data_IF_338927096095
#
_entry.id   IF_338927096095
#
_cell.length_a   1.000
_cell.length_b   1.000
_cell.length_c   1.000
_cell.angle_alpha   90.00
_cell.angle_beta   90.00
_cell.angle_gamma   90.00
#
_symmetry.space_group_name_H-M   'P 1'
#
loop_
_entity.id
_entity.type
_entity.pdbx_description
1 polymer ?
#
# COMPACT_ATOMS: atom_id res chain seq x y z
N UNK A 1 2.61 -18.65 -15.93
CA UNK A 1 3.04 -17.63 -14.81
C UNK A 1 2.17 -17.14 -14.17
N UNK A 2 2.30 -17.16 -12.81
CA UNK A 2 1.84 -16.24 -11.74
C UNK A 2 2.15 -14.73 -11.53
N UNK A 3 1.73 -13.87 -11.44
CA UNK A 3 2.10 -11.97 -11.15
C UNK A 3 1.41 -12.14 -9.69
N UNK A 4 1.90 -12.18 -8.67
CA UNK A 4 1.46 -11.31 -7.50
C UNK A 4 1.95 -9.81 -6.88
N UNK A 5 0.67 -9.29 -7.20
CA UNK A 5 1.09 -7.45 -7.47
C UNK A 5 0.56 -6.98 -5.67
N UNK A 6 2.21 -6.47 -5.28
CA UNK A 6 1.52 -6.06 -3.96
C UNK A 6 2.23 -4.52 -4.02
N UNK A 7 1.96 -3.77 -2.97
CA UNK A 7 3.05 -2.79 -2.63
C UNK A 7 4.34 -2.91 -1.61
N UNK A 8 5.87 -2.66 -2.32
CA UNK A 8 6.50 -3.60 -1.59
C UNK A 8 7.04 -2.60 -0.37
N UNK A 9 6.40 -1.14 -0.07
CA UNK A 9 6.98 0.03 0.81
C UNK A 9 7.82 0.71 0.53
N UNK A 10 7.68 2.10 0.88
CA UNK A 10 8.64 2.94 1.01
C UNK A 10 10.11 2.72 2.09
N UNK A 11 10.96 2.86 1.87
CA UNK A 11 12.04 3.37 2.87
C UNK A 11 11.58 3.82 3.93
N UNK A 12 11.86 3.22 5.31
CA UNK A 12 11.28 3.70 6.54
C UNK A 12 9.86 3.50 6.61
N UNK A 13 8.75 3.23 5.75
CA UNK A 13 7.76 2.60 6.52
C UNK A 13 7.65 1.21 6.66
N UNK A 14 6.80 1.40 7.58
CA UNK A 14 6.64 0.09 8.90
C UNK A 14 5.25 -0.55 8.45
N UNK A 15 4.47 0.07 7.57
CA UNK A 15 3.40 -0.46 7.89
C UNK A 15 2.60 -1.08 6.71
N UNK A 16 3.44 -1.46 5.38
CA UNK A 16 3.50 -2.19 4.42
C UNK A 16 3.84 -3.38 4.71
N UNK A 17 2.75 -4.02 3.72
CA UNK A 17 2.36 -5.75 3.68
C UNK A 17 4.14 -6.62 3.94
N UNK A 18 3.91 -7.31 5.43
CA UNK A 18 4.90 -7.96 5.64
C UNK A 18 5.12 -9.24 4.64
N UNK A 19 6.75 -9.71 3.80
CA UNK A 19 6.99 -10.59 2.86
C UNK A 19 5.91 -11.81 3.00
N UNK A 20 5.76 -12.47 4.80
CA UNK A 20 5.69 -13.55 5.11
C UNK A 20 3.75 -13.59 4.28
N UNK A 21 3.39 -12.93 4.15
CA UNK A 21 2.12 -12.80 3.79
C UNK A 21 2.22 -13.02 2.00
N UNK A 22 3.06 -13.04 1.50
CA UNK A 22 3.26 -13.27 0.05
C UNK A 22 3.73 -14.27 0.44
N UNK A 23 4.44 -15.06 1.18
CA UNK A 23 4.80 -15.96 0.93
C UNK A 23 3.83 -17.42 0.92
N UNK A 24 3.23 -16.77 1.83
CA UNK A 24 1.68 -17.93 2.00
C UNK A 24 1.44 -18.11 0.73
N UNK A 25 0.94 -17.18 -0.02
CA UNK A 25 0.20 -17.02 -1.43
C UNK A 25 1.41 -18.08 -2.51
N UNK A 26 2.54 -17.46 -2.48
CA UNK A 26 3.24 -18.16 -3.20
C UNK A 26 3.32 -19.76 -2.91
N UNK A 27 3.77 -20.18 -1.67
CA UNK A 27 3.69 -21.40 -1.50
C UNK A 27 2.10 -22.52 -1.77
N UNK A 28 1.06 -21.78 -2.15
CA UNK A 28 -0.03 -22.25 -2.40
C UNK A 28 -0.16 -22.26 -4.21
N UNK A 29 0.54 -21.43 -4.54
CA UNK A 29 0.60 -20.89 -6.39
C UNK A 29 1.45 -22.17 -6.40
N UNK A 30 2.44 -22.74 -5.77
CA UNK A 30 3.05 -23.61 -6.54
C UNK A 30 2.79 -25.11 -5.87
N UNK A 31 1.74 -24.92 -5.68
CA UNK A 31 1.20 -26.68 -5.08
C UNK A 31 0.11 -26.52 -5.70
N UNK A 32 -0.50 -25.64 -6.66
CA UNK A 32 -1.24 -25.93 -7.85
C UNK A 32 -0.87 -26.03 -8.91
N UNK A 33 0.83 -26.04 -9.01
CA UNK A 33 1.34 -26.30 -10.14
C UNK A 33 2.18 -24.74 -11.25
N UNK A 34 1.66 -23.82 -10.45
CA UNK A 34 1.73 -22.03 -11.04
C UNK A 34 3.49 -21.92 -10.29
N UNK A 35 3.94 -20.82 -11.39
CA UNK A 35 5.37 -20.56 -11.50
C UNK A 35 4.91 -18.51 -10.72
N UNK A 36 4.98 -18.96 -9.66
CA UNK A 36 4.51 -17.71 -9.03
C UNK A 36 5.96 -16.71 -9.16
N UNK A 37 5.65 -15.12 -9.13
CA UNK A 37 6.55 -14.18 -8.67
C UNK A 37 5.82 -13.08 -8.37
N UNK A 38 6.66 -12.34 -7.31
CA UNK A 38 6.07 -10.76 -6.47
C UNK A 38 6.82 -9.80 -7.69
N UNK A 39 5.46 -8.57 -7.77
CA UNK A 39 5.74 -7.63 -8.64
C UNK A 39 5.51 -6.60 -7.81
N UNK A 40 6.16 -5.57 -8.18
CA UNK A 40 5.42 -4.00 -7.90
C UNK A 40 6.09 -3.13 -9.30
N UNK A 41 6.30 -1.64 -9.12
CA UNK A 41 6.78 -1.23 -10.22
C UNK A 41 7.38 0.27 -9.50
N UNK A 42 8.13 0.97 -10.06
CA UNK A 42 8.84 2.00 -9.84
C UNK A 42 7.55 3.55 -9.57
N UNK A 43 8.61 4.06 -8.99
CA UNK A 43 7.23 5.21 -8.62
C UNK A 43 7.81 6.70 -9.51
N UNK A 44 7.21 7.40 -9.36
CA UNK A 44 7.09 8.84 -10.14
C UNK A 44 7.86 9.57 -9.06
N UNK A 45 8.93 10.66 -9.46
CA UNK A 45 9.74 11.69 -8.46
C UNK A 45 8.45 12.66 -7.42
N UNK A 46 7.75 12.12 -7.09
CA UNK A 46 6.86 13.24 -6.37
C UNK A 46 6.95 13.36 -5.16
N UNK A 47 8.21 12.95 -4.49
CA UNK A 47 8.52 12.86 -2.96
C UNK A 47 9.81 13.35 -3.02
N UNK A 48 10.75 14.32 -2.04
CA UNK A 48 11.87 14.45 -2.12
C UNK A 48 12.77 13.74 -1.95
N UNK A 49 12.57 12.56 -1.45
CA UNK A 49 13.85 11.05 -1.51
C UNK A 49 12.64 10.13 -1.63
N UNK A 50 12.79 10.12 -2.90
CA UNK A 50 12.06 8.61 -3.46
C UNK A 50 12.81 7.56 -3.33
N UNK A 51 12.76 6.10 -2.78
CA UNK A 51 13.51 5.26 -2.99
C UNK A 51 13.16 3.56 -3.54
N UNK A 52 12.05 4.13 -4.90
CA UNK A 52 11.70 3.88 -5.88
C UNK A 52 11.45 4.44 -7.10
N UNK A 53 12.14 5.25 -7.57
CA UNK A 53 12.64 5.83 -9.15
C UNK A 53 12.89 5.21 -9.73
N UNK A 54 14.09 3.98 -9.58
CA UNK A 54 14.78 3.23 -10.90
C UNK A 54 14.93 1.85 -9.97
N UNK A 55 14.82 0.87 -10.98
CA UNK A 55 15.26 -0.17 -10.90
C UNK A 55 16.12 -0.34 -9.81
N UNK A 56 17.21 -0.03 -9.49
CA UNK A 56 18.47 0.27 -8.69
C UNK A 56 17.63 -0.05 -7.12
N UNK A 57 16.84 1.57 -6.81
CA UNK A 57 16.22 2.10 -5.78
C UNK A 57 15.43 0.90 -5.40
N UNK A 58 14.79 0.75 -6.31
CA UNK A 58 13.61 -0.16 -6.04
C UNK A 58 13.75 -1.33 -5.56
N UNK A 59 14.76 -2.17 -5.94
CA UNK A 59 15.42 -3.51 -5.45
C UNK A 59 15.45 -3.05 -4.42
N UNK A 60 16.61 -2.42 -3.94
CA UNK A 60 17.79 -1.69 -2.59
C UNK A 60 16.41 -1.65 -1.23
N UNK A 61 15.42 -1.02 -1.72
CA UNK A 61 14.12 -0.53 -1.20
C UNK A 61 13.19 -1.96 -0.42
N UNK A 62 13.34 -2.80 -1.72
CA UNK A 62 12.34 -4.21 -1.69
C UNK A 62 13.32 -5.40 -0.75
N UNK A 63 14.44 -5.04 -0.69
CA UNK A 63 15.51 -6.02 -0.31
C UNK A 63 15.51 -5.86 1.48
N UNK A 64 15.55 -4.46 1.40
CA UNK A 64 15.58 -3.60 2.77
C UNK A 64 14.28 -4.26 3.49
N UNK A 65 12.96 -3.90 3.05
CA UNK A 65 11.49 -4.38 3.33
C UNK A 65 11.60 -6.03 3.78
N UNK A 66 12.47 -6.87 3.36
CA UNK A 66 12.63 -8.23 3.00
C UNK A 66 11.53 -8.97 2.01
N UNK A 67 11.70 -8.28 0.92
CA UNK A 67 11.06 -8.67 -0.32
C UNK A 67 12.38 -9.53 -1.02
N UNK A 68 12.97 -10.08 -0.47
CA UNK A 68 13.89 -11.22 -0.95
C UNK A 68 13.47 -12.88 -1.34
N UNK A 69 14.49 -13.15 -2.48
CA UNK A 69 14.05 -14.61 -2.72
C UNK A 69 13.69 -15.48 -1.48
N UNK A 70 14.82 -15.11 -0.46
CA UNK A 70 14.71 -16.40 0.63
C UNK A 70 13.54 -16.24 1.43
N UNK A 71 12.95 -14.89 1.56
CA UNK A 71 11.48 -15.13 2.12
C UNK A 71 10.36 -15.62 1.46
N UNK A 72 10.50 -14.85 0.51
CA UNK A 72 9.43 -15.28 -0.81
C UNK A 72 8.98 -16.82 -1.18
N UNK A 73 10.34 -17.05 -1.48
CA UNK A 73 10.58 -18.91 -1.83
C UNK A 73 10.43 -18.02 -3.65
N UNK A 74 10.29 -17.45 -4.05
CA UNK A 74 10.10 -16.89 -5.55
C UNK A 74 10.94 -15.40 -5.92
N UNK A 75 10.94 -15.58 -7.46
CA UNK A 75 11.55 -14.02 -7.90
C UNK A 75 10.63 -13.04 -7.12
N UNK A 76 11.72 -11.90 -6.64
CA UNK A 76 10.94 -10.21 -6.59
C UNK A 76 11.00 -9.46 -8.33
N UNK A 77 10.36 -8.80 -8.87
CA UNK A 77 10.37 -8.45 -9.82
C UNK A 77 10.12 -6.84 -10.23
N UNK A 78 10.70 -6.52 -11.18
CA UNK A 78 10.40 -4.57 -11.05
C UNK A 78 10.09 -4.84 -12.39
N UNK A 79 8.61 -4.45 -12.51
CA UNK A 79 7.72 -5.25 -13.41
C UNK A 79 7.94 -4.11 -14.84
N UNK A 80 8.39 -2.53 -14.38
CA UNK A 80 8.31 -1.89 -15.49
C UNK A 80 9.14 -1.57 -16.34
N UNK A 81 10.81 -2.27 -15.73
CA UNK A 81 12.09 -2.29 -15.88
C UNK A 81 12.34 -0.93 -15.69
N UNK A 82 14.22 -0.91 -15.69
CA UNK A 82 15.13 0.00 -15.42
C UNK A 82 14.85 1.23 -14.96
N UNK A 83 14.09 1.70 -15.95
CA UNK A 83 13.53 3.17 -15.51
C UNK A 83 12.28 3.68 -14.84
N UNK A 84 11.43 2.05 -15.33
CA UNK A 84 10.14 2.16 -15.41
C UNK A 84 9.22 2.32 -16.66
N UNK A 85 10.07 2.46 -17.78
CA UNK A 85 9.02 2.50 -19.00
C UNK A 85 9.03 1.58 -19.94
N UNK A 86 9.25 0.01 -19.73
CA UNK A 86 8.22 -1.61 -20.14
C UNK A 86 7.53 -1.74 -19.89
N UNK A 87 6.27 -0.93 -21.04
CA UNK A 87 5.10 -1.26 -20.88
C UNK A 87 4.62 -1.57 -21.88
N UNK A 88 3.01 -2.18 -21.57
CA UNK A 88 1.84 -2.57 -23.07
C UNK A 88 1.00 -1.37 -23.42
N UNK A 89 0.48 -0.50 -24.23
CA UNK A 89 -0.21 0.01 -24.25
C UNK A 89 -1.88 -0.47 -23.96
N UNK A 90 -2.59 -0.10 -23.82
CA UNK A 90 -4.18 -0.52 -23.93
C UNK A 90 -5.24 0.31 -23.83
N UNK A 91 -5.50 0.38 -25.02
CA UNK A 91 -6.56 1.33 -25.42
C UNK A 91 -8.03 0.79 -24.93
N UNK A 92 -8.59 2.15 -24.59
CA UNK A 92 -9.41 2.29 -23.27
C UNK A 92 -10.62 3.07 -23.65
N UNK A 93 -11.41 2.78 -24.74
CA UNK A 93 -12.38 3.41 -25.04
C UNK A 93 -13.66 3.77 -23.82
N UNK A 94 -13.82 2.47 -23.01
CA UNK A 94 -15.01 2.74 -22.24
C UNK A 94 -14.37 3.13 -21.45
N UNK A 95 -12.91 3.58 -20.76
CA UNK A 95 -12.85 4.36 -19.59
C UNK A 95 -13.58 5.83 -19.39
N UNK A 96 -13.44 6.10 -17.87
CA UNK A 96 -14.30 7.47 -17.89
C UNK A 96 -13.45 8.73 -17.80
N UNK A 97 -12.23 8.77 -17.56
CA UNK A 97 -11.58 10.10 -18.19
C UNK A 97 -10.15 9.63 -19.06
N UNK A 98 -9.53 8.18 -18.78
CA UNK A 98 -8.79 7.92 -19.45
C UNK A 98 -8.97 7.09 -20.89
N UNK A 99 -8.77 6.83 -21.70
CA UNK A 99 -8.88 6.58 -23.21
C UNK A 99 -7.37 5.66 -23.37
N UNK A 100 -6.67 5.49 -22.66
CA UNK A 100 -5.18 4.91 -22.55
C UNK A 100 -4.41 4.67 -21.67
N UNK A 101 -3.91 3.44 -21.14
CA UNK A 101 -3.08 3.15 -20.13
C UNK A 101 -1.94 2.01 -20.24
N UNK A 102 -1.00 2.66 -19.29
CA UNK A 102 0.77 2.13 -19.69
C UNK A 102 0.46 0.87 -18.99
N UNK A 103 0.51 -0.50 -19.18
CA UNK A 103 0.54 -1.39 -17.98
C UNK A 103 2.07 -2.42 -18.31
N UNK A 104 2.65 -2.33 -17.09
CA UNK A 104 3.78 -2.68 -16.80
C UNK A 104 4.14 -4.03 -17.45
N UNK A 105 4.46 -4.52 -18.44
CA UNK A 105 5.33 -5.44 -19.65
C UNK A 105 5.10 -6.99 -18.35
N UNK A 106 5.64 -6.83 -16.99
CA UNK A 106 5.98 -8.05 -16.35
C UNK A 106 4.17 -8.50 -15.69
N UNK A 107 3.47 -7.32 -15.78
CA UNK A 107 2.32 -7.98 -15.48
C UNK A 107 1.27 -8.01 -16.73
N UNK A 108 1.36 -7.28 -17.76
CA UNK A 108 0.42 -7.66 -18.88
C UNK A 108 0.96 -8.88 -19.48
N UNK A 109 1.96 -9.57 -19.32
CA UNK A 109 2.55 -11.03 -20.10
C UNK A 109 2.38 -11.46 -19.04
N UNK A 110 1.99 -11.67 -17.70
CA UNK A 110 1.45 -12.81 -16.83
C UNK A 110 -0.01 -13.58 -17.27
N UNK A 111 -0.01 -14.61 -17.02
CA UNK A 111 -0.93 -15.84 -17.03
C UNK A 111 -1.74 -15.87 -16.53
N UNK A 112 -2.11 -15.24 -15.03
CA UNK A 112 -2.91 -14.75 -13.81
C UNK A 112 -2.06 -13.78 -13.31
N UNK A 113 -3.05 -12.98 -12.24
CA UNK A 113 -2.50 -12.09 -11.74
C UNK A 113 -3.65 -11.93 -10.62
N UNK A 114 -2.48 -12.43 -9.27
CA UNK A 114 -3.19 -11.62 -8.01
C UNK A 114 -3.14 -10.57 -7.53
N UNK A 115 -3.53 -9.64 -7.14
CA UNK A 115 -3.23 -8.46 -6.03
C UNK A 115 -3.59 -8.94 -5.18
N UNK A 116 -2.56 -8.88 -4.17
CA UNK A 116 -2.63 -8.94 -2.87
C UNK A 116 -2.77 -7.61 -2.25
N UNK A 117 -3.67 -6.92 -2.07
CA UNK A 117 -3.38 -5.24 -1.41
C UNK A 117 -3.43 -5.33 0.01
N UNK A 118 -2.26 -4.26 0.72
CA UNK A 118 -2.60 -3.57 2.13
C UNK A 118 -3.72 -2.89 1.93
N UNK A 119 -5.05 -3.22 2.65
CA UNK A 119 -6.22 -1.86 2.19
C UNK A 119 -6.02 -0.86 3.25
N UNK A 120 -5.89 0.29 3.05
CA UNK A 120 -5.63 1.48 4.22
C UNK A 120 -6.25 2.70 3.29
N UNK A 121 -6.05 3.87 4.26
CA UNK A 121 -6.09 5.25 3.74
C UNK A 121 -4.45 5.61 2.88
N UNK A 122 -5.24 6.45 2.12
CA UNK A 122 -4.36 7.25 1.07
C UNK A 122 -4.55 8.48 1.12
N UNK A 123 -3.21 9.47 0.91
CA UNK A 123 -3.11 10.68 1.24
C UNK A 123 -3.88 11.80 -0.45
N UNK A 124 -3.94 10.81 -1.28
CA UNK A 124 -4.45 11.35 -2.80
C UNK A 124 -5.87 10.19 -2.79
N UNK A 125 -6.02 9.43 -2.83
CA UNK A 125 -6.48 8.34 -3.31
C UNK A 125 -7.99 8.05 -1.81
N UNK A 126 -7.69 8.91 -0.88
CA UNK A 126 -8.55 8.47 0.12
C UNK A 126 -8.44 7.72 0.73
N UNK A 127 -8.61 5.92 -0.08
CA UNK A 127 -8.84 4.76 -0.14
C UNK A 127 -7.50 4.08 -0.50
N UNK A 128 -7.01 3.41 -0.52
CA UNK A 128 -6.14 2.79 -1.28
C UNK A 128 -5.98 1.36 -0.81
N UNK A 129 -6.73 1.11 -1.82
CA UNK A 129 -7.19 -0.78 -2.37
C UNK A 129 -7.07 -1.62 -3.10
N UNK A 130 -8.10 -2.25 -3.92
CA UNK A 130 -7.51 -3.36 -5.03
C UNK A 130 -7.23 -2.85 -6.32
N UNK A 131 -8.32 -1.68 -6.27
CA UNK A 131 -8.71 -0.06 -7.53
C UNK A 131 -7.13 0.30 -7.78
N UNK A 132 -6.62 1.11 -6.30
CA UNK A 132 -5.43 1.82 -6.22
C UNK A 132 -4.07 0.54 -6.62
N UNK A 133 -4.10 -0.60 -5.91
CA UNK A 133 -3.17 -1.82 -6.19
C UNK A 133 -2.61 -1.56 -8.04
N UNK A 134 -4.16 -1.79 -8.90
CA UNK A 134 -3.55 -2.00 -10.25
C UNK A 134 -3.82 -0.64 -11.03
N UNK A 135 -4.48 0.32 -10.40
CA UNK A 135 -5.05 1.51 -10.94
C UNK A 135 -3.23 2.67 -11.15
N UNK A 136 -2.82 2.39 -10.34
CA UNK A 136 -1.40 2.82 -10.17
C UNK A 136 -0.44 1.75 -10.19
N UNK A 137 -0.19 0.76 -8.76
CA UNK A 137 1.01 0.40 -8.78
C UNK A 137 0.93 -0.77 -10.04
N UNK A 138 -0.08 -0.86 -11.02
CA UNK A 138 -0.05 -1.82 -12.15
C UNK A 138 0.90 -1.26 -13.43
N UNK A 139 1.12 -0.11 -13.34
CA UNK A 139 0.97 0.89 -14.48
C UNK A 139 2.40 1.62 -14.37
N UNK A 140 3.22 1.35 -15.92
CA UNK A 140 4.64 1.92 -15.73
C UNK A 140 4.18 3.42 -15.15
N UNK A 141 6.08 4.14 -15.36
CA UNK A 141 5.90 6.00 -15.15
C UNK A 141 5.38 6.54 -16.12
N UNK A 142 4.59 6.21 -17.32
CA UNK A 142 4.06 7.28 -18.16
C UNK A 142 2.42 6.85 -17.76
N UNK A 143 2.15 5.07 -17.69
CA UNK A 143 0.67 4.93 -17.06
C UNK A 143 0.90 5.82 -16.18
N UNK A 144 1.30 6.18 -15.08
CA UNK A 144 1.11 7.04 -13.36
C UNK A 144 1.12 7.97 -13.96
N UNK A 145 2.15 8.80 -14.53
CA UNK A 145 1.94 10.04 -15.15
C UNK A 145 0.67 10.47 -15.64
N UNK A 146 -0.18 9.63 -16.56
CA UNK A 146 -1.57 10.00 -16.95
C UNK A 146 -2.28 9.86 -16.34
N UNK A 147 -2.52 8.77 -15.12
CA UNK A 147 -3.19 8.66 -13.70
C UNK A 147 -3.23 10.05 -12.89
N UNK A 148 -2.02 10.15 -13.10
CA UNK A 148 -2.05 11.78 -11.79
C UNK A 148 -2.54 13.27 -13.04
N UNK A 149 -2.86 12.75 -14.13
CA UNK A 149 -3.34 13.99 -15.05
C UNK A 149 -2.28 14.50 -15.67
N UNK A 150 -0.95 14.19 -15.88
CA UNK A 150 0.30 15.11 -15.89
C UNK A 150 -0.31 15.38 -17.51
N UNK A 151 -0.03 16.63 -17.47
CA UNK A 151 -0.42 17.20 -19.02
C UNK A 151 -1.41 17.65 -19.76
N UNK A 152 -2.95 16.87 -18.58
CA UNK A 152 -4.24 17.27 -18.71
C UNK A 152 -4.37 18.69 -18.78
N UNK A 153 -5.04 18.76 -19.65
CA UNK A 153 -5.35 20.34 -19.88
C UNK A 153 -6.27 21.48 -19.40
N UNK A 154 -6.77 20.91 -18.51
CA UNK A 154 -7.68 21.05 -17.46
C UNK A 154 -7.53 20.87 -15.82
N UNK A 155 -7.51 19.58 -16.11
CA UNK A 155 -6.91 19.00 -14.42
C UNK A 155 -5.57 18.75 -13.94
N UNK A 156 -4.20 19.14 -15.06
CA UNK A 156 -2.76 19.23 -15.03
C UNK A 156 -2.01 19.99 -13.52
N UNK A 157 -1.09 19.39 -13.27
CA UNK A 157 -0.27 20.01 -11.81
C UNK A 157 -0.40 21.59 -12.88
N UNK A 158 0.37 21.69 -13.99
CA UNK A 158 0.72 22.73 -14.30
C UNK A 158 -0.76 23.90 -14.22
N UNK A 159 -1.44 23.10 -14.82
CA UNK A 159 -2.60 24.07 -15.55
C UNK A 159 -3.97 24.55 -14.12
N UNK A 160 -3.73 23.27 -13.35
CA UNK A 160 -4.84 23.52 -12.19
C UNK A 160 -4.45 24.25 -10.81
N UNK A 161 -3.02 23.97 -11.00
CA UNK A 161 -2.73 24.75 -9.43
C UNK A 161 -2.46 25.82 -9.21
N UNK A 162 -3.03 26.37 -7.68
CA UNK A 162 -3.17 27.79 -7.26
C UNK A 162 -1.45 27.67 -7.08
N UNK A 163 -0.65 28.70 -7.29
CA UNK A 163 0.51 29.59 -7.09
C UNK A 163 0.77 30.31 -6.18
N UNK A 164 1.29 29.83 -4.73
CA UNK A 164 1.45 31.03 -3.61
C UNK A 164 2.96 30.90 -3.41
N UNK A 165 3.40 31.84 -4.23
CA UNK A 165 4.84 32.28 -3.64
C UNK A 165 5.46 33.08 -2.40
N UNK A 166 3.90 33.91 -1.74
CA UNK A 166 4.15 34.47 -0.63
C UNK A 166 4.19 33.38 0.58
N UNK A 167 4.37 31.93 0.14
CA UNK A 167 4.71 30.83 1.34
C UNK A 167 5.46 30.42 1.58
N UNK A 168 6.36 31.14 0.07
CA UNK A 168 8.20 30.79 0.57
C UNK A 168 8.98 31.61 1.19
N UNK A 169 9.67 31.46 2.51
CA UNK A 169 10.51 32.25 2.90
C UNK A 169 12.29 32.88 2.11
N UNK A 170 11.87 32.20 1.01
CA UNK A 170 13.66 32.17 0.13
C UNK A 170 14.64 31.50 0.53
N UNK A 171 15.50 32.05 0.42
CA UNK A 171 16.86 31.54 0.83
C UNK A 171 17.58 32.07 2.16
N UNK A 172 16.76 33.35 2.53
CA UNK A 172 17.20 33.76 4.15
C UNK A 172 16.42 32.75 5.03
N UNK A 173 14.62 32.53 4.57
CA UNK A 173 14.44 31.87 6.01
C UNK A 173 13.61 30.72 5.49
N UNK A 174 14.50 29.74 4.40
CA UNK A 174 13.92 28.53 4.45
C UNK A 174 15.05 27.77 4.27
N UNK A 175 15.73 26.76 5.21
CA UNK A 175 16.98 26.17 5.35
C UNK A 175 17.41 25.13 4.06
N UNK A 176 15.68 24.75 3.77
CA UNK A 176 16.05 23.58 2.95
C UNK A 176 15.46 24.00 1.71
N UNK A 177 15.81 25.49 1.22
CA UNK A 177 15.64 26.28 0.08
C UNK A 177 15.66 25.53 -1.06
N UNK A 178 16.88 24.50 -1.02
CA UNK A 178 18.04 24.48 -2.12
C UNK A 178 16.91 23.04 -2.46
N UNK A 179 16.23 22.05 -1.81
CA UNK A 179 15.63 21.21 -2.10
C UNK A 179 14.76 21.53 -2.83
N UNK A 180 13.99 22.32 -2.52
CA UNK A 180 12.84 23.07 -3.37
C UNK A 180 13.43 23.33 -4.77
N UNK A 181 14.29 24.20 -4.79
CA UNK A 181 15.05 24.25 -6.36
C UNK A 181 15.39 23.01 -7.02
N UNK A 182 15.98 22.21 -6.30
CA UNK A 182 16.82 20.74 -6.96
C UNK A 182 15.93 19.86 -7.29
N UNK A 183 14.24 19.95 -6.92
CA UNK A 183 13.79 19.38 -7.14
C UNK A 183 12.83 19.25 -8.62
N UNK A 184 13.29 20.55 -9.33
CA UNK A 184 12.82 20.42 -10.68
C UNK A 184 14.09 19.93 -11.50
N UNK A 185 13.60 18.73 -12.03
CA UNK A 185 14.77 18.23 -12.90
C UNK A 185 14.50 19.05 -14.34
N UNK A 186 14.58 20.18 -14.69
CA UNK A 186 14.50 21.01 -15.65
C UNK A 186 14.57 22.20 -15.43
N UNK A 187 14.97 22.68 -14.19
CA UNK A 187 15.71 24.06 -13.60
C UNK A 187 14.39 25.03 -13.99
N UNK A 188 13.53 24.94 -13.85
CA UNK A 188 12.17 25.96 -13.91
C UNK A 188 11.50 26.22 -12.51
N UNK A 189 12.36 25.92 -11.32
CA UNK A 189 12.22 26.56 -9.84
C UNK A 189 13.56 27.53 -9.46
N UNK A 190 13.16 28.46 -9.39
CA UNK A 190 14.37 29.25 -8.62
C UNK A 190 13.98 29.89 -7.70
N UNK A 191 14.74 29.89 -6.25
CA UNK A 191 14.36 29.98 -5.34
C UNK A 191 15.02 31.36 -4.97
N UNK A 192 14.41 32.55 -4.82
CA UNK A 192 15.10 34.51 -4.32
C UNK A 192 15.00 34.18 -3.09
N UNK A 193 15.99 35.46 -2.21
CA UNK A 193 16.61 35.47 -1.10
C UNK A 193 15.22 35.39 0.08
N UNK A 194 14.00 35.99 -0.84
CA UNK A 194 12.57 35.94 -0.02
C UNK A 194 11.50 35.47 -0.30
N UNK A 195 11.60 34.41 -1.35
CA UNK A 195 10.36 33.93 -2.23
C UNK A 195 10.48 33.04 -3.01
N UNK A 196 9.88 32.45 -3.96
CA UNK A 196 10.04 31.67 -5.17
C UNK A 196 9.34 31.58 -6.72
N UNK A 197 10.40 31.50 -7.45
CA UNK A 197 9.67 31.68 -8.81
C UNK A 197 9.05 30.60 -9.71
N UNK A 198 8.90 30.39 -10.23
CA UNK A 198 8.10 28.95 -11.40
C UNK A 198 8.22 29.09 -12.66
N UNK A 199 8.49 29.05 -13.75
CA UNK A 199 8.53 29.52 -15.29
C UNK A 199 7.19 28.02 -15.31
N UNK A 200 6.11 28.30 -15.08
CA UNK A 200 5.04 27.95 -15.26
C UNK A 200 4.91 27.60 -16.65
N UNK A 201 4.73 27.92 -17.94
CA UNK A 201 4.41 28.04 -19.03
C UNK A 201 5.56 27.17 -19.48
N UNK A 202 6.76 26.58 -18.93
CA UNK A 202 7.86 25.37 -19.72
C UNK A 202 7.10 24.34 -18.79
N UNK A 203 6.90 24.31 -17.69
CA UNK A 203 6.08 23.34 -16.91
C UNK A 203 5.38 21.71 -17.76
N UNK A 204 6.52 20.92 -17.46
CA UNK A 204 5.76 19.04 -18.14
C UNK A 204 5.07 18.62 -17.03
N UNK A 205 4.31 19.12 -16.27
CA UNK A 205 3.31 18.77 -14.86
C UNK A 205 4.23 16.93 -14.10
N UNK A 206 5.20 16.94 -14.37
CA UNK A 206 6.01 15.94 -13.66
C UNK A 206 5.88 15.06 -12.52
N UNK A 207 5.58 16.66 -11.75
CA UNK A 207 5.04 16.39 -10.12
C UNK A 207 6.38 16.32 -9.33
N UNK A 208 7.51 16.51 -9.58
CA UNK A 208 8.22 15.92 -9.11
C UNK A 208 8.26 16.65 -7.61
N UNK A 209 8.47 18.11 -8.09
CA UNK A 209 8.37 18.82 -7.11
C UNK A 209 7.07 18.92 -5.85
N UNK A 210 6.14 18.57 -5.90
CA UNK A 210 4.94 18.36 -5.14
C UNK A 210 5.34 17.97 -3.75
N UNK A 211 5.83 17.60 -3.65
CA UNK A 211 5.72 16.84 -2.02
C UNK A 211 6.90 17.88 -1.24
N UNK A 212 7.86 18.80 -1.93
CA UNK A 212 8.47 19.89 -1.59
C UNK A 212 7.32 21.06 -1.47
N UNK A 213 6.58 21.76 -2.25
CA UNK A 213 5.92 22.86 -2.57
C UNK A 213 4.26 22.74 -1.92
N UNK A 214 3.63 21.51 -2.18
CA UNK A 214 2.56 20.86 -1.28
C UNK A 214 2.68 20.80 0.55
N UNK A 215 4.00 20.84 0.62
CA UNK A 215 3.91 20.20 2.19
C UNK A 215 4.11 21.69 2.72
N UNK A 216 4.63 22.79 1.82
CA UNK A 216 4.55 24.30 2.36
C UNK A 216 3.55 25.03 2.12
N UNK A 217 2.89 24.49 1.40
CA UNK A 217 1.49 25.32 1.21
C UNK A 217 1.59 25.94 0.05
N UNK A 218 3.21 25.98 -0.99
CA UNK A 218 3.40 27.05 -2.56
C UNK A 218 2.42 26.34 -3.25
N UNK A 219 2.26 25.70 -3.34
CA UNK A 219 0.99 24.98 -4.12
C UNK A 219 -0.07 24.39 -3.78
N UNK A 220 -1.37 24.82 -4.21
CA UNK A 220 -2.58 24.05 -3.73
C UNK A 220 -3.15 23.32 -5.50
N UNK A 221 -3.78 22.23 -4.86
CA UNK A 221 -4.49 21.80 -6.31
C UNK A 221 -5.48 21.49 -5.72
N UNK A 222 -7.19 22.02 -6.80
CA UNK A 222 -8.26 21.81 -7.01
C UNK A 222 -8.96 20.16 -6.23
N UNK A 223 -9.99 20.51 -6.40
CA UNK A 223 -10.58 18.86 -5.63
C UNK A 223 -10.65 18.32 -6.62
N UNK A 224 -11.07 18.81 -8.01
CA UNK A 224 -10.88 18.52 -9.16
C UNK A 224 -10.03 18.03 -9.90
N UNK A 225 -9.02 18.36 -9.76
CA UNK A 225 -7.70 17.67 -9.60
C UNK A 225 -7.62 16.03 -9.46
N UNK A 226 -8.32 16.03 -7.96
CA UNK A 226 -7.80 14.62 -6.94
C UNK A 226 -8.91 13.89 -7.40
N UNK A 227 -10.29 14.30 -7.72
CA UNK A 227 -11.80 13.81 -8.10
C UNK A 227 -11.14 12.90 -9.70
N UNK A 228 -10.47 13.84 -10.56
CA UNK A 228 -10.19 12.74 -11.55
C UNK A 228 -9.17 12.44 -11.48
N UNK A 229 -8.10 12.11 -10.96
CA UNK A 229 -6.80 11.59 -10.25
C UNK A 229 -7.67 9.70 -10.04
N UNK A 230 -8.49 9.86 -9.10
CA UNK A 230 -9.31 9.02 -8.37
C UNK A 230 -10.08 8.28 -9.47
N UNK A 231 -10.85 9.12 -10.38
CA UNK A 231 -11.68 8.29 -11.78
C UNK A 231 -10.58 7.64 -12.37
N UNK A 232 -9.24 7.82 -13.19
CA UNK A 232 -8.10 7.80 -13.67
C UNK A 232 -7.71 6.40 -13.26
N UNK A 233 -7.53 6.64 -11.32
CA UNK A 233 -7.60 5.10 -11.14
C UNK A 233 -8.18 4.00 -11.52
N UNK A 234 -9.32 3.88 -11.07
CA UNK A 234 -10.69 3.24 -11.66
C UNK A 234 -10.49 2.23 -13.19
N UNK A 235 -10.06 3.68 -13.90
CA UNK A 235 -10.19 3.46 -15.31
C UNK A 235 -8.68 2.51 -15.62
N UNK A 236 -7.82 3.05 -14.75
CA UNK A 236 -6.20 2.64 -15.20
C UNK A 236 -6.41 1.07 -14.56
N UNK A 237 -6.80 0.81 -13.91
CA UNK A 237 -7.43 -0.91 -13.02
C UNK A 237 -8.25 -1.30 -14.18
N UNK A 238 -9.17 -1.48 -14.47
CA UNK A 238 -9.89 -1.84 -16.04
C UNK A 238 -9.20 -1.93 -16.59
N UNK A 239 -8.34 -1.06 -17.54
CA UNK A 239 -6.84 -1.36 -17.96
C UNK A 239 -6.40 -2.62 -18.13
N UNK A 240 -5.64 -2.54 -16.61
CA UNK A 240 -4.94 -3.75 -16.49
C UNK A 240 -5.85 -5.24 -16.19
N UNK A 241 -6.88 -5.27 -15.60
CA UNK A 241 -7.94 -6.25 -15.79
C UNK A 241 -8.11 -7.07 -17.21
N UNK A 242 -8.09 -6.31 -18.42
CA UNK A 242 -8.44 -5.98 -19.62
C UNK A 242 -6.99 -6.83 -20.17
N UNK A 243 -5.96 -5.99 -20.37
CA UNK A 243 -4.71 -6.93 -20.72
C UNK A 243 -4.02 -7.85 -19.86
N UNK A 244 -4.92 -8.27 -18.76
CA UNK A 244 -4.14 -10.10 -18.46
C UNK A 244 -5.55 -10.76 -18.16
N UNK A 245 -6.84 -10.34 -18.77
CA UNK A 245 -8.01 -11.15 -19.13
C UNK A 245 -8.73 -11.20 -17.82
N UNK A 246 -10.12 -10.66 -17.85
CA UNK A 246 -10.94 -10.54 -16.99
C UNK A 246 -11.04 -11.60 -15.66
N UNK A 247 -11.42 -12.92 -16.24
CA UNK A 247 -11.33 -14.56 -15.63
C UNK A 247 -9.67 -15.02 -15.30
N UNK A 248 -8.62 -13.88 -15.17
CA UNK A 248 -7.65 -14.45 -15.08
C UNK A 248 -7.10 -13.45 -13.79
N UNK A 249 -7.92 -12.46 -13.10
CA UNK A 249 -7.21 -11.75 -12.11
C UNK A 249 -8.52 -11.99 -10.81
N UNK A 250 -7.59 -11.69 -9.99
CA UNK A 250 -8.08 -12.69 -8.42
C UNK A 250 -7.50 -11.49 -7.41
N UNK A 251 -7.97 -10.77 -6.47
CA UNK A 251 -7.80 -9.70 -5.67
C UNK A 251 -7.86 -10.29 -3.88
N UNK A 252 -7.16 -9.88 -2.96
CA UNK A 252 -7.35 -10.03 -1.83
C UNK A 252 -6.75 -8.74 -1.04
N UNK A 253 -7.37 -8.41 -0.41
CA UNK A 253 -7.24 -7.37 0.28
C UNK A 253 -7.20 -7.24 2.05
N UNK A 254 -6.07 -7.49 2.33
CA UNK A 254 -5.35 -7.30 3.64
C UNK A 254 -5.95 -5.75 4.36
N UNK A 255 -7.24 -6.25 5.10
CA UNK A 255 -7.57 -5.19 5.97
C UNK A 255 -7.08 -4.47 7.56
N UNK A 256 -5.68 -4.81 7.38
CA UNK A 256 -4.93 -4.55 9.01
C UNK A 256 -4.04 -3.64 8.99
N UNK A 257 -3.52 -3.30 9.89
CA UNK A 257 -2.44 -1.73 9.97
C UNK A 257 -3.19 -0.50 9.24
N UNK A 258 -4.78 -0.24 9.70
CA UNK A 258 -5.47 0.57 8.82
C UNK A 258 -5.00 1.81 9.07
N UNK A 259 -3.86 2.31 8.69
CA UNK A 259 -3.37 3.91 9.17
C UNK A 259 -4.10 4.41 7.64
N UNK A 260 -3.94 5.95 8.13
CA UNK A 260 -4.54 6.98 7.06
C UNK A 260 -3.46 7.37 6.10
N UNK A 261 -2.00 7.11 6.26
CA UNK A 261 -1.05 6.97 4.62
C UNK A 261 -0.94 6.35 4.30
N UNK A 262 -0.25 6.42 3.31
CA UNK A 262 0.02 5.19 2.35
C UNK A 262 1.41 4.46 2.11
N UNK A 263 1.49 2.92 1.71
CA UNK A 263 2.59 1.93 1.65
C UNK A 263 4.05 3.33 1.01
N UNK A 264 3.69 3.89 0.41
CA UNK A 264 4.25 5.01 -0.90
C UNK A 264 5.02 5.99 0.08
N UNK A 265 4.79 6.78 1.35
CA UNK A 265 5.18 7.64 2.12
C UNK A 265 6.48 6.73 2.81
N UNK A 266 7.64 7.82 3.21
CA UNK A 266 8.72 7.31 3.68
C UNK A 266 8.51 7.18 5.34
N UNK A 267 7.17 7.36 5.99
CA UNK A 267 6.65 7.38 7.44
C UNK A 267 5.84 6.32 7.75
N UNK A 268 5.12 5.79 8.71
CA UNK A 268 4.16 5.62 9.43
C UNK A 268 3.45 6.32 10.15
N UNK A 269 2.26 6.17 10.58
CA UNK A 269 1.22 6.53 11.71
C UNK A 269 0.91 4.68 12.09
N UNK A 270 0.16 5.56 13.49
CA UNK A 270 -0.71 4.82 14.05
C UNK A 270 -1.52 4.32 13.23
N UNK A 271 -2.41 2.88 13.77
CA UNK A 271 -3.61 2.44 12.41
C UNK A 271 -4.75 3.14 13.55
N UNK A 272 -6.02 3.68 12.53
CA UNK A 272 -6.58 4.14 13.37
C UNK A 272 -8.34 3.60 13.24
N UNK A 273 -7.79 2.56 12.92
CA UNK A 273 -8.70 1.52 12.96
C UNK A 273 -8.09 -0.05 13.10
N UNK A 274 -9.27 -0.68 14.12
CA UNK A 274 -8.42 -2.34 14.41
C UNK A 274 -8.75 -2.97 13.03
N UNK A 275 -7.66 -3.87 12.83
CA UNK A 275 -7.83 -5.33 11.83
C UNK A 275 -8.78 -5.78 11.92
N UNK A 276 -9.43 -5.85 10.12
CA UNK A 276 -10.97 -5.98 9.98
C UNK A 276 -11.05 -7.57 9.12
N UNK A 277 -9.47 -7.08 9.02
CA UNK A 277 -9.34 -9.36 8.09
C UNK A 277 -9.44 -9.28 6.96
N UNK A 278 -9.30 -10.43 6.15
CA UNK A 278 -8.76 -10.64 5.04
C UNK A 278 -9.96 -10.77 4.26
N UNK A 279 -10.16 -10.25 2.94
CA UNK A 279 -11.25 -9.91 1.88
C UNK A 279 -10.52 -10.73 0.20
N UNK A 280 -11.25 -11.08 -0.02
CA UNK A 280 -10.99 -11.81 -1.30
C UNK A 280 -12.58 -12.05 -2.75
N UNK A 281 -12.15 -12.05 -3.62
CA UNK A 281 -12.78 -11.76 -4.71
C UNK A 281 -12.04 -11.78 -5.66
N UNK A 282 -12.70 -11.80 -6.76
CA UNK A 282 -12.79 -11.25 -8.46
C UNK A 282 -13.14 -10.23 -8.81
N UNK A 283 -14.15 -9.56 -8.20
CA UNK A 283 -14.46 -8.04 -8.51
C UNK A 283 -13.71 -6.83 -7.54
N UNK A 284 -13.22 -5.98 -7.84
CA UNK A 284 -11.71 -5.06 -7.57
C UNK A 284 -12.77 -3.80 -6.95
N UNK A 285 -14.20 -3.72 -7.58
CA UNK A 285 -15.03 -2.95 -6.94
C UNK A 285 -15.67 -3.55 -5.58
N UNK A 286 -16.40 -4.87 -6.06
CA UNK A 286 -17.27 -5.11 -5.39
C UNK A 286 -16.25 -5.44 -3.56
N UNK A 287 -15.18 -5.68 -4.27
CA UNK A 287 -14.04 -5.97 -2.92
C UNK A 287 -13.82 -4.58 -1.77
N UNK A 288 -13.32 -3.52 -2.65
CA UNK A 288 -12.99 -2.74 -1.84
C UNK A 288 -14.25 -1.47 -1.09
N UNK A 289 -15.09 -2.19 -2.04
CA UNK A 289 -16.65 -1.49 -1.40
C UNK A 289 -16.84 -2.39 -0.27
N UNK A 290 -16.74 -3.86 -0.05
CA UNK A 290 -16.87 -4.31 1.15
C UNK A 290 -16.38 -3.62 2.15
N UNK A 291 -14.84 -3.56 1.93
CA UNK A 291 -13.48 -3.27 2.95
C UNK A 291 -14.07 -2.08 3.76
N UNK A 292 -14.19 -0.95 2.61
CA UNK A 292 -15.03 0.89 3.06
C UNK A 292 -16.20 0.26 3.92
N UNK A 293 -17.14 -0.34 3.84
CA UNK A 293 -18.45 -0.64 4.54
C UNK A 293 -17.84 -1.23 6.02
N UNK A 294 -17.06 -2.26 6.19
CA UNK A 294 -16.26 -2.92 7.06
C UNK A 294 -16.03 -1.02 8.04
N UNK A 295 -14.71 -0.42 7.51
CA UNK A 295 -14.16 1.00 8.02
C UNK A 295 -15.25 1.82 8.85
N UNK A 296 -16.37 2.16 8.15
CA UNK A 296 -17.31 2.73 8.18
C UNK A 296 -18.52 1.94 9.77
N UNK A 297 -18.61 0.69 9.34
CA UNK A 297 -19.04 0.29 10.50
C UNK A 297 -18.13 0.15 11.62
N UNK A 298 -17.39 0.20 11.84
CA UNK A 298 -16.42 -0.28 13.00
C UNK A 298 -15.53 1.09 14.08
N UNK A 299 -15.42 0.78 15.04
CA UNK A 299 -15.08 2.02 15.52
C UNK A 299 -14.09 2.07 15.71
N UNK A 300 -13.25 3.58 15.47
CA UNK A 300 -12.02 3.68 15.60
C UNK A 300 -10.99 3.98 17.03
N UNK A 301 -9.81 3.40 16.90
CA UNK A 301 -9.09 3.19 17.78
C UNK A 301 -8.78 5.39 18.32
N UNK A 302 -8.64 5.41 20.40
CA UNK A 302 -8.25 6.49 20.61
C UNK A 302 -7.08 6.28 20.64
N UNK A 303 -6.69 7.84 20.79
CA UNK A 303 -4.90 8.03 21.07
C UNK A 303 -4.70 8.19 19.24
N UNK A 304 -5.62 7.99 18.14
CA UNK A 304 -4.75 8.41 16.97
C UNK A 304 -5.81 9.80 16.04
N UNK A 305 -5.33 9.03 15.02
CA UNK A 305 -6.00 10.54 14.14
C UNK A 305 -7.25 10.52 14.17
N UNK A 306 -8.16 8.99 14.69
CA UNK A 306 -9.48 8.87 14.52
C UNK A 306 -10.30 10.20 15.94
N UNK A 307 -9.29 9.92 16.77
CA UNK A 307 -9.92 10.82 17.72
C UNK A 307 -9.48 12.21 17.71
N UNK A 308 -8.79 12.57 17.15
CA UNK A 308 -8.04 13.99 16.79
C UNK A 308 -9.26 14.93 16.03
N UNK A 309 -9.72 13.90 14.63
CA UNK A 309 -10.70 14.26 13.92
C UNK A 309 -12.33 14.25 13.90
N UNK A 310 -12.46 13.69 15.50
CA UNK A 310 -13.79 13.12 16.17
C UNK A 310 -14.35 12.39 15.07
N UNK A 311 -13.69 11.46 14.89
CA UNK A 311 -14.42 10.22 14.43
C UNK A 311 -14.50 8.78 14.54
N UNK A 312 -14.41 8.97 16.60
CA UNK A 312 -14.38 7.64 16.84
C UNK A 312 -15.57 6.48 16.18
N UNK A 313 -16.62 6.84 16.58
CA UNK A 313 -17.90 6.34 16.24
C UNK A 313 -18.12 5.45 15.05
N UNK A 314 -18.83 4.14 14.96
CA UNK A 314 -19.86 3.47 13.89
C UNK A 314 -20.49 4.54 13.52
N UNK A 315 -20.47 3.52 12.02
CA UNK A 315 -21.17 4.99 10.93
C UNK A 315 -20.74 5.92 10.31
N UNK A 316 -19.23 6.44 11.08
CA UNK A 316 -18.64 7.72 10.64
C UNK A 316 -17.55 7.08 9.02
N UNK A 317 -16.87 8.29 8.66
CA UNK A 317 -16.36 7.97 7.11
C UNK A 317 -15.03 7.92 7.63
N UNK A 318 -14.21 7.06 8.68
CA UNK A 318 -13.01 7.42 8.43
C UNK A 318 -12.08 7.83 7.86
N UNK A 319 -11.66 7.20 7.12
CA UNK A 319 -10.67 7.68 5.91
C UNK A 319 -10.88 8.72 5.02
N UNK A 320 -12.22 9.29 4.69
CA UNK A 320 -12.77 10.60 3.95
C UNK A 320 -12.14 11.55 4.91
N UNK A 321 -12.28 11.54 5.85
CA UNK A 321 -12.29 12.78 7.07
C UNK A 321 -10.58 12.81 7.88
N UNK A 322 -9.93 11.52 7.84
CA UNK A 322 -8.74 11.68 8.80
C UNK A 322 -8.24 11.60 6.94
N UNK A 323 -7.80 11.88 5.56
CA UNK A 323 -7.33 11.61 4.41
C UNK A 323 -6.01 13.44 4.88
N UNK A 324 -4.66 13.08 5.28
CA UNK A 324 -3.77 14.28 5.45
C UNK A 324 -4.02 15.28 4.22
N UNK A 325 -4.52 15.00 2.86
CA UNK A 325 -4.12 16.17 2.30
C UNK A 325 -5.76 17.05 2.16
N UNK A 326 -6.88 16.46 1.71
CA UNK A 326 -7.70 17.36 1.36
C UNK A 326 -9.21 16.65 2.06
N UNK A 327 -9.74 17.38 2.68
CA UNK A 327 -11.10 16.95 3.36
C UNK A 327 -12.15 17.02 2.24
N UNK A 328 -13.08 16.38 2.31
CA UNK A 328 -13.99 16.24 1.53
C UNK A 328 -14.37 15.50 0.44
N UNK A 329 -12.95 14.74 0.08
CA UNK A 329 -13.03 13.34 -1.11
C UNK A 329 -13.42 12.38 -0.71
N UNK A 330 -14.33 12.22 -1.53
CA UNK A 330 -15.35 10.66 -1.18
C UNK A 330 -14.30 9.50 -1.21
N UNK A 331 -14.86 8.83 0.07
CA UNK A 331 -14.45 7.52 -0.34
C UNK A 331 -14.91 6.26 -1.50
N UNK A 332 -16.39 7.05 -2.04
CA UNK A 332 -17.03 6.56 -3.34
C UNK A 332 -16.04 6.42 -4.62
N UNK A 333 -15.42 7.84 -5.01
CA UNK A 333 -14.91 8.24 -5.93
C UNK A 333 -14.49 6.97 -7.09
N UNK A 334 -13.36 6.31 -6.01
CA UNK A 334 -12.91 5.18 -7.32
C UNK A 334 -14.06 3.98 -7.53
N UNK A 335 -14.78 3.54 -6.78
CA UNK A 335 -15.87 2.62 -6.67
C UNK A 335 -16.96 3.06 -7.50
N UNK A 336 -17.40 4.07 -7.75
CA UNK A 336 -18.27 4.76 -8.53
C UNK A 336 -17.70 4.69 -9.79
N UNK A 337 -16.61 5.28 -9.92
CA UNK A 337 -16.14 5.36 -11.62
C UNK A 337 -15.92 3.90 -11.49
N UNK A 338 -15.92 3.05 -10.88
CA UNK A 338 -15.36 1.75 -11.39
C UNK A 338 -16.63 0.58 -11.86
N UNK A 339 -17.59 1.62 -11.04
CA UNK A 339 -19.08 1.01 -11.57
C UNK A 339 -19.51 1.12 -13.37
N UNK A 340 -19.03 2.43 -13.07
CA UNK A 340 -19.49 3.43 -14.13
C UNK A 340 -19.12 2.98 -15.32
N UNK A 341 -17.67 2.81 -14.98
CA UNK A 341 -17.09 2.21 -16.59
C UNK A 341 -16.94 0.63 -16.69
N UNK A 342 -17.89 0.37 -15.87
CA UNK A 342 -17.99 -1.43 -15.97
C UNK A 342 -16.85 -2.20 -15.61
N UNK A 343 -15.99 -1.64 -14.84
CA UNK A 343 -15.07 -3.00 -13.98
C UNK A 343 -15.47 -3.56 -13.28
N UNK A 344 -16.60 -3.40 -12.81
CA UNK A 344 -17.28 -4.40 -11.81
C UNK A 344 -18.37 -3.75 -10.89
N UNK A 345 -18.72 -3.91 -9.93
CA UNK A 345 -20.44 -3.96 -9.12
C UNK A 345 -20.09 -3.34 -7.39
N UNK A 346 -21.01 -2.38 -7.69
CA UNK A 346 -21.25 -1.88 -5.65
C UNK A 346 -21.85 -2.77 -5.25
N UNK A 347 -22.48 -4.25 -5.57
CA UNK A 347 -22.89 -4.65 -5.07
C UNK A 347 -22.65 -5.95 -4.69
N UNK A 348 -22.25 -6.54 -3.45
CA UNK A 348 -21.66 -7.95 -3.25
C UNK A 348 -22.73 -8.74 -2.27
N UNK A 349 -21.96 -9.98 -2.03
CA UNK A 349 -22.81 -10.82 -0.96
C UNK A 349 -21.45 -11.15 -0.32
N UNK A 350 -21.42 -10.88 1.00
CA UNK A 350 -19.91 -11.35 2.31
C UNK A 350 -20.42 -12.58 2.86
N UNK A 351 -19.75 -13.57 2.22
CA UNK A 351 -19.53 -14.55 2.82
C UNK A 351 -18.33 -15.11 4.04
N UNK A 352 -18.51 -15.08 5.03
CA UNK A 352 -17.89 -15.41 6.29
C UNK A 352 -17.22 -16.74 6.46
N UNK A 353 -16.17 -16.87 6.20
CA UNK A 353 -15.28 -18.32 5.80
C UNK A 353 -14.81 -18.67 7.62
N UNK A 354 -15.32 -19.85 8.11
CA UNK A 354 -15.17 -20.54 9.36
C UNK A 354 -13.99 -20.13 10.09
N UNK A 355 -13.66 -19.26 10.96
CA UNK A 355 -12.41 -19.37 12.03
C UNK A 355 -11.70 -20.81 12.08
N UNK A 356 -10.20 -21.30 11.39
CA UNK A 356 -9.76 -22.06 12.16
C UNK A 356 -9.25 -22.18 13.84
N UNK A 357 -9.27 -22.80 13.82
CA UNK A 357 -8.93 -22.90 16.21
C UNK A 357 -7.38 -23.37 15.85
N UNK A 358 -6.99 -23.12 16.65
CA UNK A 358 -4.97 -22.99 16.59
C UNK A 358 -5.04 -24.54 16.45
N UNK A 359 -5.53 -25.71 16.57
CA UNK A 359 -4.93 -26.84 16.67
C UNK A 359 -4.79 -27.86 15.38
N UNK A 360 -5.83 -26.68 14.37
CA UNK A 360 -5.80 -27.22 13.05
C UNK A 360 -5.01 -26.68 12.06
N UNK A 361 -3.84 -26.08 12.81
CA UNK A 361 -2.74 -25.31 12.04
C UNK A 361 -1.67 -26.24 11.83
N UNK A 362 -0.81 -26.83 10.74
CA UNK A 362 0.56 -27.70 10.62
C UNK A 362 1.57 -27.28 10.23
N UNK A 363 2.62 -27.30 10.51
CA UNK A 363 3.96 -26.70 10.13
C UNK A 363 4.13 -27.28 8.60
N UNK A 364 3.72 -26.96 7.56
CA UNK A 364 4.12 -27.63 6.23
C UNK A 364 5.22 -28.28 5.94
N UNK A 365 6.42 -28.00 6.14
CA UNK A 365 7.93 -28.94 6.21
C UNK A 365 7.54 -29.93 6.95
N UNK A 366 6.92 -30.05 8.29
CA UNK A 366 6.77 -31.41 8.97
C UNK A 366 5.36 -31.38 9.71
N UNK A 367 4.56 -31.52 8.57
CA UNK A 367 2.97 -32.14 9.78
C UNK A 367 3.13 -32.72 10.79
N UNK A 368 3.68 -33.58 11.14
CA UNK A 368 3.75 -34.39 12.22
C UNK A 368 3.28 -33.57 13.26
N UNK A 369 2.34 -34.03 14.44
CA UNK A 369 2.83 -33.40 15.85
C UNK A 369 3.62 -33.27 16.42
N UNK A 370 3.73 -32.12 17.24
CA UNK A 370 5.32 -31.66 17.77
C UNK A 370 5.89 -32.79 18.51
N UNK A 371 4.80 -33.56 19.75
CA UNK A 371 5.58 -34.30 20.67
C UNK A 371 5.92 -35.19 19.65
N UNK A 372 5.85 -36.06 18.21
CA UNK A 372 6.14 -36.79 17.73
C UNK A 372 7.24 -36.43 16.63
N UNK A 373 7.31 -35.51 16.35
CA UNK A 373 8.95 -34.46 15.89
C UNK A 373 9.83 -34.26 16.82
N UNK A 374 9.41 -34.18 18.00
CA UNK A 374 10.74 -34.33 18.98
C UNK A 374 10.92 -35.76 20.16
N UNK A 375 10.58 -36.73 19.68
CA UNK A 375 10.69 -38.38 20.17
C UNK A 375 11.96 -38.25 20.25
N UNK A 376 12.73 -38.36 18.76
CA UNK A 376 13.77 -38.60 18.78
C UNK A 376 14.98 -37.70 19.39
N UNK A 377 14.48 -36.48 20.09
CA UNK A 377 15.57 -35.95 20.20
C UNK A 377 15.38 -35.84 21.96
N UNK A 378 14.31 -35.99 22.49
CA UNK A 378 13.79 -36.65 24.01
C UNK A 378 14.07 -37.57 24.32
N UNK A 379 14.70 -39.06 23.58
CA UNK A 379 14.51 -39.89 23.88
C UNK A 379 16.55 -39.85 24.10
N UNK A 380 17.32 -39.30 23.37
CA UNK A 380 18.62 -39.35 24.05
C UNK A 380 19.38 -38.55 24.50
N UNK A 381 18.90 -37.09 24.64
CA UNK A 381 18.78 -35.98 25.25
C UNK A 381 18.18 -35.04 26.35
N UNK A 382 17.29 -35.90 27.06
CA UNK A 382 16.38 -35.25 27.73
C UNK A 382 16.85 -33.72 28.44
N UNK A 383 15.87 -32.97 28.05
CA UNK A 383 15.87 -31.54 28.31
C UNK A 383 15.51 -31.36 30.18
N UNK A 384 14.37 -32.26 30.77
CA UNK A 384 14.02 -31.98 32.17
C UNK A 384 14.80 -32.74 32.92
N UNK A 385 15.09 -32.30 33.97
CA UNK A 385 15.65 -33.42 35.05
C UNK A 385 15.14 -33.99 36.10
N UNK A 386 14.56 -35.20 35.23
CA UNK A 386 13.90 -35.83 36.33
C UNK A 386 14.22 -36.36 37.57
N UNK A 387 15.47 -36.92 37.47
CA UNK A 387 15.93 -38.04 38.26
C UNK A 387 17.11 -36.95 39.42
N UNK A 388 16.92 -35.41 39.29
CA UNK A 388 17.54 -34.57 39.92
C UNK A 388 16.82 -34.28 41.21
N UNK A 389 17.36 -34.31 42.07
CA UNK A 389 16.58 -33.74 43.39
C UNK A 389 15.57 -34.42 44.20
N UNK A 390 15.28 -35.57 43.90
CA UNK A 390 14.37 -36.61 44.33
C UNK A 390 13.03 -36.65 43.64
N UNK A 391 13.90 -36.19 42.03
CA UNK A 391 12.69 -36.00 41.22
C UNK A 391 12.37 -34.59 40.87
N UNK A 392 12.15 -33.36 41.74
CA UNK A 392 11.38 -32.26 41.66
C UNK A 392 11.98 -31.45 40.50
N UNK A 393 13.28 -31.71 39.77
CA UNK A 393 13.91 -31.52 38.36
C UNK A 393 14.65 -30.51 38.72
N UNK A 394 14.25 -28.88 38.40
CA UNK A 394 14.91 -27.67 38.58
C UNK A 394 15.56 -27.29 39.99
N UNK A 395 16.02 -27.13 40.60
CA UNK A 395 15.99 -26.10 42.11
C UNK A 395 15.04 -25.01 41.89
N UNK A 396 14.49 -24.87 42.94
CA UNK A 396 13.28 -23.86 42.86
C UNK A 396 12.78 -23.76 44.50
N UNK A 397 12.56 -22.69 44.52
CA UNK A 397 11.89 -22.23 46.20
C UNK A 397 10.06 -23.13 45.70
N UNK A 398 10.03 -23.47 46.89
CA UNK A 398 8.56 -24.67 46.92
C UNK A 398 7.56 -23.26 47.75
N UNK A 399 7.62 -22.75 48.92
CA UNK A 399 6.91 -22.04 49.53
C UNK A 399 7.51 -20.62 48.91
N UNK A 400 6.03 -20.16 48.35
CA UNK A 400 6.59 -18.74 47.57
C UNK A 400 5.00 -18.23 47.81
N UNK A 401 5.04 -16.78 48.41
CA UNK A 401 3.99 -15.88 48.37
C UNK A 401 3.61 -15.71 46.79
N UNK A 402 2.80 -16.23 46.28
CA UNK A 402 2.15 -15.50 44.78
C UNK A 402 1.10 -14.44 45.04
N UNK A 403 0.54 -14.22 45.99
CA UNK A 403 -0.29 -13.26 46.01
C UNK A 403 0.63 -11.82 46.40
N UNK A 404 1.80 -12.15 46.56
CA UNK A 404 2.68 -10.50 46.91
C UNK A 404 2.97 -10.02 45.37
N UNK A 405 3.19 -11.18 44.62
CA UNK A 405 3.64 -10.85 43.23
C UNK A 405 2.63 -10.71 42.40
N UNK A 406 1.50 -10.84 42.40
CA UNK A 406 0.04 -10.91 41.66
C UNK A 406 -0.78 -9.34 42.12
N UNK A 407 -0.23 -8.54 43.22
CA UNK A 407 -0.65 -7.91 43.55
C UNK A 407 -0.34 -6.09 43.31
N UNK A 408 -0.65 -5.11 42.63
CA UNK A 408 0.03 -3.99 42.53
C UNK A 408 0.93 -3.63 43.52
N UNK A 409 2.63 -3.96 43.46
CA UNK A 409 3.63 -3.54 44.60
C UNK A 409 4.01 -1.93 44.34
N UNK A 410 3.11 -1.42 45.52
CA UNK A 410 3.21 -0.35 45.71
C UNK A 410 4.48 0.02 46.52
N UNK A 411 5.37 0.70 46.74
CA UNK A 411 6.85 0.93 47.39
C UNK A 411 6.85 1.73 48.60
#
# INVERSE_FOLDING_TARGET
MVAIKLHCGEWNNTXYLRPVYARXLXDRXKXLGGRPFVXDTTTLPYNASPSRCTELDFMATAERNGYXXAXLGCPFVCADGFIGTDDYRXDLPEGYILKEAYIATAIAAADVLIXLTHFKGHPMGVXGGALKNLGIGAQSKRGKFNVHMGGHPKYGFXTDCVFHPENCKGRNGDPRWQXLEDSCPFGLIHVTDDSIEWQRDKCTSCIACLGGMLGRGIVELSAEHYQATNAAIADACLATVKAVGPDKVGFINLAIDLVTGCDCVNFSDTAILPNLGVFAGTDPVAIDKACIDKTIETAGIHGTKAEEMDVLESGQRKFEICSPFLAGLSEENQINTGAINGLGSRKYELVTVPEKKMMDFAFPPDPRPVGVRFRSIFAKHQPFPYDRHDGHGFLREVEVDLERVNTNYDE
#
